data_IF_164338645573
#
_entry.id   IF_164338645573
#
_cell.length_a   1.000
_cell.length_b   1.000
_cell.length_c   1.000
_cell.angle_alpha   90.00
_cell.angle_beta   90.00
_cell.angle_gamma   90.00
#
_symmetry.space_group_name_H-M   'P 1'
#
loop_
_entity.id
_entity.type
_entity.pdbx_description
1 polymer ?
#
# COMPACT_ATOMS: atom_id res chain seq x y z
N UNK A 1 15.75 24.83 24.25
CA UNK A 1 14.36 25.25 23.48
C UNK A 1 13.94 26.90 24.17
N UNK A 2 14.45 27.61 23.26
CA UNK A 2 13.98 29.05 23.14
C UNK A 2 12.57 28.99 22.55
N UNK A 3 11.30 29.75 23.62
CA UNK A 3 10.10 29.75 23.64
C UNK A 3 10.16 30.22 21.97
N UNK A 4 9.12 29.67 21.20
CA UNK A 4 8.44 29.91 20.04
C UNK A 4 7.91 30.90 19.94
N UNK A 5 7.95 32.14 19.43
CA UNK A 5 7.12 32.80 19.49
C UNK A 5 5.87 32.40 19.13
N UNK A 6 4.69 32.65 19.72
CA UNK A 6 3.43 32.24 19.05
C UNK A 6 3.00 32.95 17.77
N UNK A 7 3.25 32.25 16.63
CA UNK A 7 3.48 32.90 15.22
C UNK A 7 1.77 32.72 15.56
N UNK A 8 1.89 33.87 14.41
CA UNK A 8 0.42 33.99 14.22
C UNK A 8 -0.30 33.12 13.28
N UNK A 9 -1.27 32.32 13.84
CA UNK A 9 -2.14 31.29 13.38
C UNK A 9 -2.61 31.80 11.44
N UNK A 10 -2.60 32.69 11.40
CA UNK A 10 -3.30 32.94 9.88
C UNK A 10 -1.97 32.94 8.84
N UNK A 11 -1.09 33.34 9.23
CA UNK A 11 0.59 33.01 9.00
C UNK A 11 1.05 31.71 8.48
N UNK A 12 0.92 30.50 9.47
CA UNK A 12 0.87 29.38 9.60
C UNK A 12 0.11 29.01 8.40
N UNK A 13 -1.31 29.39 8.46
CA UNK A 13 -2.74 28.27 7.53
C UNK A 13 -1.71 28.66 6.41
N UNK A 14 -1.62 30.39 5.68
CA UNK A 14 -0.99 30.30 5.26
C UNK A 14 -0.23 29.58 4.23
N UNK A 15 1.15 29.82 5.04
CA UNK A 15 2.61 29.03 4.43
C UNK A 15 2.10 27.72 4.46
N UNK A 16 1.06 26.51 5.38
CA UNK A 16 0.61 25.03 5.16
C UNK A 16 -0.11 25.48 3.41
N UNK A 17 -1.08 26.05 3.49
CA UNK A 17 -1.87 26.68 1.45
C UNK A 17 -0.46 26.65 0.70
N UNK A 18 -0.12 27.56 0.85
CA UNK A 18 1.11 27.94 -0.12
C UNK A 18 2.12 26.88 -0.52
N UNK A 19 2.51 26.27 0.74
CA UNK A 19 3.63 24.85 0.43
C UNK A 19 3.19 23.90 -0.52
N UNK A 20 1.81 23.46 -0.17
CA UNK A 20 0.97 22.81 -0.17
C UNK A 20 0.46 23.07 -1.93
N UNK A 21 0.06 24.56 -2.33
CA UNK A 21 0.17 24.76 -3.48
C UNK A 21 1.17 24.19 -4.48
N UNK A 22 2.46 25.37 -3.81
CA UNK A 22 3.30 24.86 -4.93
C UNK A 22 4.09 23.68 -4.88
N UNK A 23 3.77 22.47 -3.56
CA UNK A 23 3.92 21.14 -4.37
C UNK A 23 2.99 20.50 -5.50
N UNK A 24 2.13 21.06 -5.29
CA UNK A 24 0.99 20.32 -6.26
C UNK A 24 0.89 20.48 -7.86
N UNK A 25 1.62 22.01 -7.70
CA UNK A 25 1.74 22.88 -8.98
C UNK A 25 2.85 21.91 -9.62
N UNK A 26 4.27 22.00 -8.59
CA UNK A 26 5.56 21.01 -9.67
C UNK A 26 5.10 19.58 -9.65
N UNK A 27 4.64 18.87 -9.09
CA UNK A 27 4.01 17.60 -9.52
C UNK A 27 3.10 18.19 -10.78
N UNK A 28 1.92 18.58 -10.61
CA UNK A 28 1.15 18.47 -11.52
C UNK A 28 1.39 19.31 -12.95
N UNK A 29 1.55 20.52 -12.84
CA UNK A 29 1.88 21.26 -13.90
C UNK A 29 3.12 21.51 -14.38
N UNK A 30 3.94 21.37 -13.38
CA UNK A 30 5.01 21.03 -14.20
C UNK A 30 6.19 19.74 -14.26
N UNK A 31 5.40 18.94 -13.66
CA UNK A 31 5.84 17.28 -14.23
C UNK A 31 7.07 17.54 -13.39
N UNK A 32 7.25 17.83 -12.19
CA UNK A 32 8.85 17.99 -11.18
C UNK A 32 8.65 16.53 -10.73
N UNK A 33 9.44 15.61 -10.14
CA UNK A 33 9.85 14.31 -9.68
C UNK A 33 9.23 14.33 -8.63
N UNK A 34 8.26 13.78 -7.85
CA UNK A 34 7.76 13.93 -6.57
C UNK A 34 8.00 14.09 -5.45
N UNK A 35 9.46 12.98 -5.44
CA UNK A 35 10.58 13.92 -4.25
C UNK A 35 11.31 15.16 -4.28
N UNK A 36 11.68 15.97 -5.14
CA UNK A 36 11.54 17.33 -5.28
C UNK A 36 10.52 18.05 -5.01
N UNK A 37 9.46 17.94 -5.37
CA UNK A 37 8.27 18.57 -5.14
C UNK A 37 7.59 18.84 -3.68
N UNK A 38 7.86 17.15 -2.96
CA UNK A 38 8.09 17.47 -1.82
C UNK A 38 8.76 17.94 -1.00
N UNK A 39 10.12 18.18 -1.25
CA UNK A 39 10.67 18.47 -0.28
C UNK A 39 11.03 20.01 -0.49
N UNK A 40 10.69 20.51 -2.10
CA UNK A 40 10.70 22.17 -2.03
C UNK A 40 9.30 22.72 -1.07
N UNK A 41 8.27 22.12 -1.25
CA UNK A 41 6.75 22.10 -0.76
C UNK A 41 6.83 22.89 0.81
N UNK A 42 7.71 21.49 1.07
CA UNK A 42 7.95 21.15 2.92
C UNK A 42 9.07 22.48 3.46
N UNK A 43 10.09 22.52 2.50
CA UNK A 43 11.08 23.54 2.62
C UNK A 43 10.29 25.42 2.48
N UNK A 44 9.60 25.09 1.52
CA UNK A 44 8.62 26.67 1.88
C UNK A 44 7.52 27.33 2.45
N UNK A 45 7.00 25.73 3.08
CA UNK A 45 6.07 25.94 4.57
C UNK A 45 7.14 26.48 5.75
N UNK A 46 8.15 25.72 6.14
CA UNK A 46 9.34 26.54 6.96
C UNK A 46 9.44 27.63 6.86
N UNK A 47 9.84 28.18 5.44
CA UNK A 47 10.29 29.61 5.16
C UNK A 47 9.67 30.80 5.38
N UNK A 48 7.79 30.12 4.65
CA UNK A 48 6.93 31.11 4.54
C UNK A 48 6.38 31.58 6.03
N UNK A 49 6.50 29.93 6.72
CA UNK A 49 6.01 30.05 8.57
C UNK A 49 7.31 30.85 9.49
N UNK A 50 8.18 31.22 8.93
CA UNK A 50 9.61 31.87 9.13
C UNK A 50 10.46 31.51 10.88
N UNK A 51 10.40 30.04 10.12
CA UNK A 51 11.40 29.20 11.15
C UNK A 51 12.35 29.47 10.84
N UNK A 52 13.64 29.51 11.62
CA UNK A 52 15.41 30.00 11.48
C UNK A 52 15.88 28.85 10.29
N UNK A 53 16.61 29.29 9.58
CA UNK A 53 17.13 28.13 8.07
C UNK A 53 17.83 27.05 9.07
N UNK A 54 18.30 27.14 10.34
CA UNK A 54 19.03 25.95 10.97
C UNK A 54 18.05 24.78 11.72
N UNK A 55 16.57 25.15 11.69
CA UNK A 55 15.80 24.52 12.33
C UNK A 55 14.93 23.90 11.08
N UNK A 56 15.01 24.23 9.74
CA UNK A 56 14.54 23.81 8.70
C UNK A 56 15.30 22.66 8.27
N UNK A 57 16.72 22.99 8.46
CA UNK A 57 17.79 22.11 7.77
C UNK A 57 17.74 20.82 8.99
N UNK A 58 17.24 21.05 10.15
CA UNK A 58 17.69 19.97 11.23
C UNK A 58 16.30 19.44 10.97
N UNK A 59 14.82 19.67 10.54
CA UNK A 59 13.24 19.12 9.98
C UNK A 59 13.92 18.22 8.94
N UNK A 60 14.72 18.62 8.16
CA UNK A 60 14.90 17.95 6.78
C UNK A 60 15.59 16.63 7.19
N UNK A 61 17.11 16.77 7.85
CA UNK A 61 17.87 15.62 8.04
C UNK A 61 17.04 14.71 9.09
N UNK A 62 16.04 15.24 10.52
CA UNK A 62 15.44 14.34 11.17
C UNK A 62 14.06 13.95 10.91
N UNK A 63 13.13 14.31 9.82
CA UNK A 63 12.44 13.50 8.41
C UNK A 63 13.21 12.16 7.84
N UNK A 64 14.10 12.64 7.12
CA UNK A 64 14.76 11.58 6.25
C UNK A 64 15.47 10.88 7.02
N UNK A 65 16.23 10.78 8.66
CA UNK A 65 16.68 9.61 8.97
C UNK A 65 15.32 8.89 9.95
N UNK A 66 14.55 9.90 10.18
CA UNK A 66 13.51 8.67 11.11
C UNK A 66 12.46 8.16 10.53
N UNK A 67 12.14 8.70 9.20
CA UNK A 67 11.28 7.82 8.23
C UNK A 67 12.26 6.68 7.76
N UNK A 68 13.20 7.07 7.16
CA UNK A 68 14.40 5.63 7.10
C UNK A 68 14.55 4.78 7.57
N UNK A 69 14.74 5.05 8.86
CA UNK A 69 14.98 4.52 10.45
C UNK A 69 13.76 3.03 10.50
N UNK A 70 13.01 3.78 10.24
CA UNK A 70 11.37 2.77 10.82
C UNK A 70 11.34 2.00 9.45
N UNK A 71 11.50 2.03 8.10
CA UNK A 71 11.04 1.81 6.91
C UNK A 71 11.77 0.84 5.47
N UNK A 72 13.10 1.32 5.63
CA UNK A 72 14.28 1.06 5.01
C UNK A 72 14.55 -0.33 4.68
N UNK A 73 14.81 -1.55 5.65
CA UNK A 73 14.93 -2.66 5.95
C UNK A 73 13.40 -3.40 5.68
N UNK A 74 12.44 -3.26 6.23
CA UNK A 74 11.00 -3.41 5.14
C UNK A 74 10.14 -3.19 4.26
N UNK A 75 10.91 -2.56 3.24
CA UNK A 75 10.25 -2.15 2.34
C UNK A 75 11.58 -3.15 1.07
N UNK A 76 13.00 -3.11 1.29
CA UNK A 76 13.98 -3.64 0.80
C UNK A 76 13.63 -5.12 1.24
N UNK A 77 13.60 -5.49 2.24
CA UNK A 77 13.48 -7.52 2.43
C UNK A 77 12.09 -8.06 1.77
N UNK A 78 10.81 -7.26 2.05
CA UNK A 78 9.82 -6.95 1.29
C UNK A 78 9.84 -7.04 -0.38
N UNK A 79 10.60 -6.41 -0.93
CA UNK A 79 10.77 -6.19 -1.82
C UNK A 79 11.59 -7.82 -2.61
N UNK A 80 12.76 -7.95 -2.00
CA UNK A 80 13.04 -9.24 -2.20
C UNK A 80 12.67 -10.33 -1.66
N UNK A 81 11.36 -10.26 -0.83
CA UNK A 81 10.80 -11.55 -0.65
C UNK A 81 10.19 -11.94 -1.98
N UNK A 82 8.69 -10.74 -2.46
CA UNK A 82 8.06 -10.48 -3.85
C UNK A 82 8.92 -11.14 -5.24
N UNK A 83 10.09 -10.39 -5.08
CA UNK A 83 11.19 -11.00 -6.22
C UNK A 83 11.18 -12.89 -6.38
N UNK A 84 11.73 -13.04 -4.97
CA UNK A 84 11.73 -14.84 -5.13
C UNK A 84 10.34 -15.83 -5.45
N UNK A 85 9.40 -14.75 -4.50
CA UNK A 85 8.07 -15.75 -4.84
C UNK A 85 7.62 -15.64 -6.51
N UNK A 86 8.29 -14.50 -7.38
CA UNK A 86 7.75 -13.69 -8.52
C UNK A 86 8.38 -14.79 -9.65
N UNK A 87 9.84 -15.30 -9.36
CA UNK A 87 10.87 -15.61 -10.30
C UNK A 87 10.52 -17.63 -9.69
N UNK A 88 9.66 -17.46 -9.14
CA UNK A 88 9.63 -18.84 -8.61
C UNK A 88 8.09 -19.91 -9.18
N UNK A 89 7.64 -18.78 -9.40
CA UNK A 89 6.50 -19.00 -10.02
C UNK A 89 5.47 -19.42 -8.87
N UNK A 90 5.81 -19.08 -7.78
CA UNK A 90 5.16 -18.89 -6.79
C UNK A 90 3.63 -17.90 -7.00
N UNK A 91 3.30 -17.34 -7.34
CA UNK A 91 2.43 -16.00 -7.54
C UNK A 91 1.15 -17.30 -8.52
N UNK A 92 1.96 -17.92 -9.77
CA UNK A 92 1.21 -19.10 -10.72
C UNK A 92 0.54 -19.70 -9.92
N UNK A 93 1.42 -20.70 -8.78
CA UNK A 93 0.89 -21.78 -7.46
C UNK A 93 0.04 -21.25 -7.44
N UNK A 94 -0.40 -20.43 -6.61
CA UNK A 94 -1.62 -19.74 -6.15
C UNK A 94 -2.33 -20.28 -6.50
N UNK A 95 -2.66 -19.05 -8.23
CA UNK A 95 -3.72 -18.72 -8.30
C UNK A 95 -3.82 -19.74 -9.45
N UNK A 96 -3.33 -21.09 -10.17
CA UNK A 96 -3.82 -21.96 -10.78
C UNK A 96 -4.33 -23.09 -9.49
N UNK A 97 -4.15 -23.03 -8.68
CA UNK A 97 -4.21 -24.30 -7.20
C UNK A 97 -6.13 -23.51 -6.80
N UNK A 98 -5.88 -22.20 -6.77
CA UNK A 98 -6.82 -21.82 -5.80
C UNK A 98 -7.94 -21.87 -7.09
N UNK A 99 -8.22 -21.57 -8.51
CA UNK A 99 -8.94 -21.61 -9.47
C UNK A 99 -9.75 -23.19 -9.84
N UNK A 100 -8.48 -23.94 -9.72
CA UNK A 100 -8.96 -25.25 -9.80
C UNK A 100 -9.33 -25.95 -8.43
N UNK A 101 -9.43 -25.84 -7.46
CA UNK A 101 -10.22 -25.77 -6.33
C UNK A 101 -11.34 -25.27 -6.28
N UNK A 102 -11.67 -24.27 -6.94
CA UNK A 102 -12.97 -23.42 -6.83
C UNK A 102 -14.06 -23.27 -8.07
N UNK A 103 -13.01 -24.32 -8.76
CA UNK A 103 -13.74 -24.11 -10.39
C UNK A 103 -14.24 -23.05 -10.88
N UNK A 104 -14.61 -23.66 -12.28
CA UNK A 104 -15.07 -22.19 -12.97
C UNK A 104 -16.36 -21.26 -12.57
N UNK A 105 -17.26 -21.61 -11.77
CA UNK A 105 -17.98 -20.73 -11.41
C UNK A 105 -17.82 -19.62 -10.74
N UNK A 106 -16.77 -20.21 -9.61
CA UNK A 106 -16.33 -19.34 -8.60
C UNK A 106 -14.79 -18.73 -8.87
N UNK A 107 -14.37 -18.78 -10.31
CA UNK A 107 -12.81 -18.94 -10.11
C UNK A 107 -12.87 -16.89 -10.17
N UNK A 108 -13.64 -16.39 -10.37
CA UNK A 108 -13.55 -14.59 -10.15
C UNK A 108 -13.25 -14.52 -8.54
N UNK A 109 -13.90 -15.14 -7.63
CA UNK A 109 -13.49 -15.03 -6.18
C UNK A 109 -12.34 -15.75 -6.45
N UNK A 110 -11.60 -16.84 -6.75
CA UNK A 110 -10.43 -17.81 -6.80
C UNK A 110 -9.52 -16.11 -7.05
N UNK A 111 -9.73 -15.82 -7.82
CA UNK A 111 -8.59 -14.84 -8.74
C UNK A 111 -8.66 -13.39 -7.86
N UNK A 112 -10.05 -13.11 -6.95
CA UNK A 112 -9.51 -11.95 -6.38
C UNK A 112 -9.41 -12.36 -4.73
N UNK A 113 -9.27 -13.34 -4.53
CA UNK A 113 -8.32 -14.07 -3.05
C UNK A 113 -6.75 -13.78 -3.57
N UNK A 114 -6.57 -14.67 -4.58
CA UNK A 114 -4.92 -14.84 -5.13
C UNK A 114 -4.53 -13.70 -5.32
N UNK A 115 -5.03 -12.41 -6.13
CA UNK A 115 -4.71 -11.29 -5.92
C UNK A 115 -4.09 -10.74 -4.74
N UNK A 116 -5.16 -10.46 -3.59
CA UNK A 116 -5.13 -10.42 -2.66
C UNK A 116 -3.93 -10.76 -1.77
N UNK A 117 -3.36 -12.18 -2.15
CA UNK A 117 -2.71 -12.88 -1.44
C UNK A 117 -1.38 -12.29 -1.45
N UNK A 118 -1.24 -12.66 -2.79
CA UNK A 118 -0.13 -12.48 -4.09
C UNK A 118 0.83 -10.68 -3.98
N UNK A 119 -0.07 -10.08 -3.17
CA UNK A 119 0.13 -8.58 -3.35
C UNK A 119 0.38 -8.34 -2.31
N UNK A 120 0.37 -8.98 -0.79
CA UNK A 120 1.24 -8.89 0.38
C UNK A 120 2.49 -8.63 0.23
N UNK A 121 3.30 -9.69 -0.53
CA UNK A 121 4.79 -9.26 -0.73
C UNK A 121 5.57 -9.19 -2.55
N UNK A 122 4.06 -9.00 -3.02
CA UNK A 122 4.31 -9.01 -4.64
C UNK A 122 3.61 -7.16 -4.93
N UNK A 123 4.77 -6.21 -5.85
CA UNK A 123 4.24 -5.19 -6.07
C UNK A 123 2.57 -5.61 -7.13
N UNK A 124 1.82 -4.60 -7.13
CA UNK A 124 1.02 -4.89 -8.03
C UNK A 124 0.80 -5.06 -9.52
N UNK A 125 2.23 -3.96 -10.15
CA UNK A 125 2.40 -4.07 -11.46
C UNK A 125 3.06 -5.70 -11.68
N UNK A 126 4.06 -6.19 -11.11
CA UNK A 126 4.40 -7.20 -11.07
C UNK A 126 3.19 -8.02 -11.10
N UNK A 127 1.99 -8.51 -9.99
CA UNK A 127 1.50 -9.43 -9.87
C UNK A 127 0.25 -9.18 -10.96
N UNK A 128 -0.14 -7.81 -11.45
CA UNK A 128 -0.57 -8.43 -12.42
C UNK A 128 -0.29 -8.99 -13.81
N UNK A 129 0.82 -8.37 -14.36
CA UNK A 129 1.45 -8.73 -15.61
C UNK A 129 1.84 -10.71 -15.45
N UNK A 130 2.03 -11.09 -14.12
CA UNK A 130 1.97 -12.58 -13.99
C UNK A 130 0.76 -13.32 -14.12
N UNK A 131 -0.28 -12.85 -13.61
CA UNK A 131 -1.16 -13.15 -13.15
C UNK A 131 -2.57 -13.26 -14.33
N UNK A 132 -2.41 -12.08 -14.84
CA UNK A 132 -3.51 -11.83 -15.84
C UNK A 132 -3.85 -12.36 -17.36
N UNK A 133 -2.35 -13.31 -17.61
CA UNK A 133 -2.91 -14.47 -18.46
C UNK A 133 -3.98 -15.30 -18.31
N UNK A 134 -3.70 -16.04 -16.24
CA UNK A 134 -4.48 -16.97 -16.15
C UNK A 134 -6.01 -16.34 -16.15
N UNK A 135 -6.73 -15.06 -15.85
CA UNK A 135 -7.77 -14.71 -15.89
C UNK A 135 -8.19 -14.39 -17.63
N UNK A 136 -7.22 -13.89 -18.09
CA UNK A 136 -7.41 -14.66 -20.10
C UNK A 136 -8.17 -16.12 -20.50
N UNK A 137 -6.97 -16.98 -19.86
CA UNK A 137 -7.57 -18.31 -20.15
C UNK A 137 -8.59 -18.73 -19.58
N UNK A 138 -9.54 -18.46 -18.40
CA UNK A 138 -10.54 -18.46 -18.08
C UNK A 138 -11.37 -17.57 -18.88
N UNK A 139 -11.53 -16.59 -19.01
CA UNK A 139 -12.71 -15.71 -19.95
C UNK A 139 -12.74 -16.39 -21.45
N UNK A 140 -11.48 -16.85 -21.84
CA UNK A 140 -11.54 -17.75 -23.48
C UNK A 140 -12.29 -18.65 -22.94
N UNK A 141 -12.44 -19.56 -21.89
CA UNK A 141 -12.75 -20.74 -21.74
C UNK A 141 -13.73 -20.89 -21.32
N UNK A 142 -14.39 -20.19 -20.71
CA UNK A 142 -15.70 -19.60 -20.48
C UNK A 142 -16.48 -18.80 -21.33
N UNK A 143 -16.68 -18.39 -22.89
CA UNK A 143 -16.47 -17.69 -23.44
C UNK A 143 -17.31 -16.28 -22.79
N UNK A 144 -16.66 -15.86 -21.73
CA UNK A 144 -16.99 -14.74 -21.37
C UNK A 144 -15.80 -13.29 -21.26
N UNK A 145 -16.80 -12.28 -21.12
CA UNK A 145 -15.93 -11.36 -21.22
C UNK A 145 -14.58 -11.07 -20.04
N UNK A 146 -13.39 -10.76 -20.69
CA UNK A 146 -12.32 -10.68 -19.50
C UNK A 146 -12.53 -9.89 -18.80
N UNK A 147 -13.05 -8.65 -18.75
CA UNK A 147 -13.42 -7.81 -17.26
C UNK A 147 -14.31 -8.93 -15.88
N UNK A 148 -14.68 -10.23 -16.37
CA UNK A 148 -15.46 -10.92 -15.32
C UNK A 148 -14.63 -11.62 -14.67
N UNK A 149 -13.43 -11.80 -14.88
CA UNK A 149 -11.85 -12.27 -14.47
C UNK A 149 -10.71 -11.04 -13.89
N UNK A 150 -10.86 -10.29 -14.98
CA UNK A 150 -9.69 -9.59 -14.61
C UNK A 150 -10.02 -7.81 -13.40
N UNK A 151 -11.22 -7.50 -12.97
CA UNK A 151 -11.50 -7.14 -12.36
C UNK A 151 -11.80 -7.47 -11.03
N UNK A 152 -12.06 -8.71 -10.54
CA UNK A 152 -12.01 -9.62 -9.52
C UNK A 152 -10.18 -9.58 -9.07
N UNK A 153 -9.42 -9.99 -10.29
CA UNK A 153 -7.77 -10.35 -10.11
C UNK A 153 -7.12 -8.91 -9.80
N UNK A 154 -7.58 -7.57 -10.26
CA UNK A 154 -7.33 -6.34 -9.87
C UNK A 154 -7.68 -5.46 -8.46
N UNK A 155 -8.59 -5.77 -8.02
CA UNK A 155 -9.27 -6.08 -6.79
C UNK A 155 -8.75 -6.33 -5.79
N UNK A 156 -8.62 -7.43 -5.84
CA UNK A 156 -7.43 -8.20 -4.96
C UNK A 156 -6.00 -7.89 -4.75
N UNK A 157 -5.21 -7.56 -6.11
CA UNK A 157 -4.45 -7.20 -6.02
C UNK A 157 -3.74 -5.46 -5.17
N UNK A 158 -4.89 -4.80 -5.59
CA UNK A 158 -4.86 -3.22 -5.22
C UNK A 158 -5.61 -3.78 -3.56
N UNK A 159 -5.80 -4.26 -3.26
CA UNK A 159 -6.44 -4.43 -1.72
C UNK A 159 -5.12 -4.93 -0.84
N UNK A 160 -4.52 -5.93 -1.36
CA UNK A 160 -3.28 -6.22 -0.86
C UNK A 160 -1.94 -5.13 -0.87
N UNK A 161 -1.82 -4.67 -1.87
CA UNK A 161 -0.88 -3.69 -1.84
C UNK A 161 -1.39 -2.40 -1.14
N UNK A 162 -2.84 -1.92 -1.53
CA UNK A 162 -2.79 -0.39 -0.04
C UNK A 162 -2.76 -1.01 1.13
N UNK A 163 -3.70 -1.78 1.16
CA UNK A 163 -3.84 -1.70 2.82
C UNK A 163 -3.41 -2.97 3.69
N UNK A 164 -2.86 -3.96 3.13
CA UNK A 164 -2.17 -4.90 3.97
C UNK A 164 -0.46 -4.74 3.76
N UNK A 165 0.27 -4.69 5.32
CA UNK A 165 1.67 -5.08 5.36
C UNK A 165 2.26 -6.33 4.84
N UNK A 166 3.14 -6.60 4.41
CA UNK A 166 4.53 -5.60 4.55
C UNK A 166 5.19 -4.61 3.33
N UNK A 167 3.63 -4.80 2.72
CA UNK A 167 3.59 -3.48 1.46
C UNK A 167 4.38 -1.98 1.78
N UNK A 168 5.10 -1.66 1.07
CA UNK A 168 5.66 0.04 1.61
C UNK A 168 4.59 1.17 1.94
N UNK A 169 3.32 1.34 1.11
CA UNK A 169 2.28 2.48 1.72
C UNK A 169 1.66 2.09 3.30
N UNK A 170 1.38 0.81 3.46
CA UNK A 170 0.65 0.44 4.77
C UNK A 170 2.23 0.35 6.19
N UNK A 171 2.96 0.30 5.42
CA UNK A 171 4.09 0.29 6.98
C UNK A 171 4.67 1.75 6.61
N UNK A 172 5.05 2.74 5.89
CA UNK A 172 5.01 3.80 6.09
C UNK A 172 4.12 4.41 6.89
N UNK A 173 3.08 4.46 6.56
CA UNK A 173 1.60 5.38 7.05
C UNK A 173 1.59 4.64 9.05
N UNK A 174 1.75 3.22 8.97
CA UNK A 174 1.81 2.62 10.51
C UNK A 174 3.16 3.37 11.20
N UNK A 175 4.25 3.58 9.95
CA UNK A 175 5.41 4.02 11.12
C UNK A 175 5.25 5.36 11.43
N UNK A 176 4.96 6.40 10.21
CA UNK A 176 4.15 7.96 10.75
C UNK A 176 4.07 7.97 11.85
N UNK A 177 2.41 7.12 11.83
CA UNK A 177 1.65 7.30 12.76
C UNK A 177 2.13 6.93 14.30
N UNK A 178 3.37 5.91 14.17
CA UNK A 178 3.68 5.11 15.55
C UNK A 178 2.78 3.67 16.08
N UNK A 179 1.89 3.72 14.96
CA UNK A 179 1.26 1.91 15.06
C UNK A 179 1.97 0.76 14.85
N UNK A 180 1.55 -0.18 16.01
CA UNK A 180 2.05 -1.62 15.91
C UNK A 180 1.58 -2.03 14.52
N UNK A 181 2.43 -2.79 13.72
CA UNK A 181 2.03 -3.45 12.69
C UNK A 181 1.41 -4.53 12.65
N UNK A 182 0.99 -5.55 13.81
CA UNK A 182 -0.30 -6.14 13.60
C UNK A 182 -0.97 -5.93 14.51
N UNK A 183 -1.27 -4.88 14.77
CA UNK A 183 -2.79 -4.11 14.65
C UNK A 183 -3.05 -3.80 12.96
N UNK A 184 -2.52 -3.12 12.21
CA UNK A 184 -2.66 -2.75 10.84
C UNK A 184 -2.50 -3.78 9.94
N UNK A 185 -2.34 -5.07 10.11
CA UNK A 185 -1.93 -5.88 9.10
C UNK A 185 -4.01 -6.58 9.61
N UNK A 186 -4.02 -6.79 10.79
CA UNK A 186 -5.56 -7.24 11.12
C UNK A 186 -6.65 -6.48 10.70
N UNK A 187 -6.32 -5.13 11.26
CA UNK A 187 -7.55 -4.04 10.28
C UNK A 187 -7.45 -4.12 9.03
N UNK A 188 -6.28 -4.26 8.09
CA UNK A 188 -5.83 -4.06 6.73
C UNK A 188 -6.77 -5.46 6.18
N UNK A 189 -6.71 -6.40 7.11
CA UNK A 189 -7.06 -7.89 6.35
C UNK A 189 -8.46 -7.55 6.36
N UNK A 190 -9.12 -7.11 7.45
CA UNK A 190 -10.51 -6.90 7.76
C UNK A 190 -11.11 -6.21 7.16
N UNK A 191 -10.50 -5.07 6.40
CA UNK A 191 -11.14 -3.83 6.04
C UNK A 191 -11.14 -4.35 4.41
N UNK A 192 -9.85 -5.34 4.02
CA UNK A 192 -9.59 -5.44 2.18
C UNK A 192 -10.34 -6.56 2.15
N UNK A 193 -10.81 -7.78 3.03
CA UNK A 193 -11.84 -8.47 2.64
C UNK A 193 -13.31 -8.01 1.63
N UNK A 194 -13.42 -6.84 2.75
CA UNK A 194 -14.84 -6.39 2.62
C UNK A 194 -14.92 -5.52 1.02
N UNK A 195 -13.45 -4.70 1.03
CA UNK A 195 -13.45 -4.17 0.06
C UNK A 195 -13.04 -4.77 -1.38
N UNK A 196 -12.28 -6.02 -1.22
CA UNK A 196 -12.05 -7.04 -2.17
C UNK A 196 -13.63 -7.80 -2.76
N UNK A 197 -14.03 -8.02 -1.77
CA UNK A 197 -15.81 -8.85 -2.48
C UNK A 197 -16.40 -7.40 -2.86
N UNK A 198 -16.79 -6.79 -2.71
CA UNK A 198 -17.57 -5.26 -3.36
C UNK A 198 -16.78 -5.31 -4.55
N UNK A 199 -15.60 -4.80 -4.48
CA UNK A 199 -14.96 -4.36 -5.53
C UNK A 199 -14.22 -5.36 -6.48
N UNK A 200 -14.28 -6.09 -6.36
CA UNK A 200 -13.83 -7.47 -6.72
C UNK A 200 -14.99 -8.70 -7.49
N UNK A 201 -15.26 -9.44 -6.89
CA UNK A 201 -16.50 -10.52 -7.56
C UNK A 201 -17.60 -9.77 -8.07
N UNK A 202 -18.07 -8.95 -7.15
CA UNK A 202 -19.52 -8.50 -7.69
C UNK A 202 -19.55 -7.25 -8.78
N UNK A 203 -18.31 -6.00 -8.96
CA UNK A 203 -18.38 -5.11 -9.59
C UNK A 203 -17.98 -6.11 -10.47
N UNK A 204 -16.60 -7.21 -10.84
CA UNK A 204 -16.48 -7.46 -12.02
C UNK A 204 -17.71 -8.12 -12.27
N UNK A 205 -18.79 -9.30 -12.08
CA UNK A 205 -20.18 -9.45 -12.58
C UNK A 205 -20.50 -8.51 -13.34
N UNK A 206 -20.83 -7.21 -12.18
CA UNK A 206 -21.43 -5.91 -12.97
C UNK A 206 -21.01 -5.46 -14.56
N UNK A 207 -19.51 -5.48 -14.43
CA UNK A 207 -18.50 -5.14 -15.88
C UNK A 207 -18.85 -6.08 -16.72
N UNK A 208 -18.31 -6.90 -16.14
CA UNK A 208 -18.17 -8.48 -17.01
C UNK A 208 -19.75 -8.54 -17.94
N UNK A 209 -20.74 -8.28 -17.66
CA UNK A 209 -21.96 -8.49 -17.74
C UNK A 209 -22.45 -7.28 -18.98
N UNK A 210 -21.83 -6.10 -18.35
CA UNK A 210 -21.78 -4.48 -19.12
C UNK A 210 -21.19 -4.58 -20.46
N UNK A 211 -20.32 -5.02 -20.03
CA UNK A 211 -19.14 -4.33 -21.38
C UNK A 211 -18.04 -5.86 -21.65
N UNK A 212 -18.37 -6.05 -23.16
CA UNK A 212 -17.86 -7.70 -23.26
C UNK A 212 -16.51 -7.21 -24.34
N UNK A 213 -15.46 -7.47 -23.27
CA UNK A 213 -13.80 -7.04 -23.92
C UNK A 213 -13.45 -8.46 -24.45
N UNK A 214 -13.29 -8.77 -25.35
CA UNK A 214 -12.43 -10.21 -25.61
C UNK A 214 -10.96 -9.96 -25.17
N UNK A 215 -10.39 -11.05 -25.30
CA UNK A 215 -9.09 -11.38 -25.05
C UNK A 215 -8.13 -11.02 -26.11
N UNK A 216 -7.24 -10.01 -25.52
CA UNK A 216 -6.28 -9.37 -26.77
C UNK A 216 -5.47 -10.73 -26.87
N UNK A 217 -4.85 -10.86 -28.63
CA UNK A 217 -4.75 -11.54 -29.09
C UNK A 217 -3.40 -11.80 -28.91
N UNK A 218 -2.29 -10.40 -28.60
CA UNK A 218 -0.87 -11.18 -28.22
C UNK A 218 -1.02 -11.78 -27.03
N UNK A 219 -1.97 -12.20 -26.14
CA UNK A 219 -1.44 -12.97 -24.79
C UNK A 219 -2.50 -14.40 -25.12
N UNK A 220 -3.54 -14.18 -26.48
CA UNK A 220 -4.37 -15.41 -26.83
C UNK A 220 -3.19 -17.01 -26.99
N UNK A 221 -2.36 -16.58 -27.16
CA UNK A 221 -1.56 -17.55 -27.97
C UNK A 221 -0.23 -17.74 -26.69
N UNK A 222 0.06 -17.29 -25.79
CA UNK A 222 1.46 -17.59 -24.47
C UNK A 222 1.00 -18.73 -24.20
N UNK A 223 2.16 -19.82 -24.59
CA UNK A 223 1.79 -21.17 -23.65
C UNK A 223 1.37 -21.46 -22.64
N UNK A 224 0.74 -22.40 -22.13
CA UNK A 224 0.20 -22.92 -21.23
C UNK A 224 1.12 -23.06 -20.23
N UNK A 225 1.03 -22.46 -18.82
CA UNK A 225 1.27 -22.44 -17.43
C UNK A 225 2.12 -24.06 -17.58
N UNK A 226 3.62 -24.81 -17.90
CA UNK A 226 4.15 -25.87 -17.26
C UNK A 226 4.02 -25.74 -15.67
N UNK A 227 2.69 -27.02 -15.33
CA UNK A 227 2.64 -26.79 -14.02
C UNK A 227 3.33 -27.87 -13.02
N UNK A 228 4.32 -28.69 -13.79
CA UNK A 228 5.70 -29.84 -13.48
C UNK A 228 6.31 -29.32 -13.07
N UNK A 229 6.84 -27.91 -12.93
CA UNK A 229 8.01 -27.22 -12.97
C UNK A 229 7.44 -26.32 -11.46
N UNK A 230 6.27 -25.64 -11.22
CA UNK A 230 5.53 -25.05 -10.23
C UNK A 230 5.56 -25.29 -8.93
N UNK A 231 6.19 -24.82 -7.40
CA UNK A 231 6.57 -24.79 -6.23
C UNK A 231 5.09 -25.49 -5.37
N UNK A 232 4.95 -26.51 -4.67
CA UNK A 232 3.64 -26.81 -3.81
C UNK A 232 3.40 -25.52 -3.17
N UNK A 233 1.73 -25.41 -3.39
CA UNK A 233 1.15 -24.52 -2.91
C UNK A 233 0.67 -24.34 -1.63
N UNK A 234 1.32 -25.57 -0.52
CA UNK A 234 1.64 -25.14 0.86
C UNK A 234 2.74 -24.61 1.05
N UNK A 235 3.65 -24.88 0.67
CA UNK A 235 5.17 -23.90 0.45
C UNK A 235 5.05 -22.40 0.27
N UNK A 236 4.12 -22.29 -0.96
CA UNK A 236 4.04 -20.88 -1.00
C UNK A 236 2.87 -20.39 0.36
N UNK A 237 2.09 -20.84 0.79
CA UNK A 237 1.26 -20.19 1.95
C UNK A 237 2.08 -20.06 2.64
N UNK A 238 2.57 -21.20 3.18
CA UNK A 238 3.15 -21.09 4.97
C UNK A 238 4.70 -20.12 4.67
N UNK A 239 5.24 -19.74 3.45
CA UNK A 239 6.21 -19.02 3.23
C UNK A 239 5.69 -17.59 3.13
N UNK A 240 4.67 -17.07 2.54
CA UNK A 240 3.75 -16.07 2.76
C UNK A 240 3.25 -16.00 3.82
N UNK A 241 2.82 -16.53 4.83
CA UNK A 241 2.15 -16.87 6.42
C UNK A 241 3.44 -16.40 7.75
N UNK A 242 4.90 -16.68 7.30
CA UNK A 242 5.58 -16.36 8.05
C UNK A 242 5.83 -15.29 8.39
N UNK A 243 6.13 -13.71 8.03
CA UNK A 243 5.95 -12.74 8.28
C UNK A 243 4.86 -12.32 8.81
N UNK A 244 3.53 -12.79 8.16
CA UNK A 244 2.02 -11.92 9.05
C UNK A 244 2.01 -12.81 10.27
N UNK A 245 2.12 -13.98 10.48
CA UNK A 245 2.20 -14.67 11.69
C UNK A 245 2.85 -14.52 13.19
N UNK A 246 3.94 -14.41 12.83
CA UNK A 246 5.45 -13.88 13.52
C UNK A 246 5.13 -12.74 14.29
N UNK A 247 4.44 -11.71 13.26
CA UNK A 247 4.16 -9.96 13.61
C UNK A 247 2.54 -10.67 14.23
N UNK A 248 1.81 -10.90 14.06
CA UNK A 248 0.42 -10.77 14.62
C UNK A 248 1.04 -11.26 16.26
N UNK A 249 1.52 -12.74 16.27
CA UNK A 249 1.78 -13.33 17.43
C UNK A 249 2.51 -12.06 18.44
N UNK A 250 3.91 -11.36 17.93
CA UNK A 250 4.06 -10.78 18.82
C UNK A 250 3.11 -9.26 19.42
N UNK A 251 2.75 -8.99 18.36
CA UNK A 251 1.39 -8.12 18.96
C UNK A 251 -0.19 -8.45 19.81
N UNK A 252 -0.41 -9.88 19.81
CA UNK A 252 -0.82 -10.48 20.89
C UNK A 252 -0.39 -10.53 22.13
N UNK A 253 0.74 -11.22 21.87
CA UNK A 253 1.72 -11.16 23.03
C UNK A 253 2.10 -9.93 24.24
N UNK A 254 1.96 -8.79 23.38
CA UNK A 254 1.93 -7.19 24.02
C UNK A 254 0.66 -7.63 24.90
N UNK A 255 -0.26 -7.53 24.60
CA UNK A 255 -1.68 -7.84 25.12
C UNK A 255 -2.47 -8.69 25.80
N UNK A 256 -1.93 -9.92 26.05
CA UNK A 256 -2.49 -11.13 26.23
C UNK A 256 -1.83 -11.94 27.61
N UNK A 257 -2.03 -11.29 28.62
CA UNK A 257 -0.97 -11.57 30.07
C UNK A 257 -0.29 -13.07 29.63
N UNK A 258 -1.01 -13.73 29.23
CA UNK A 258 -0.83 -15.50 29.42
C UNK A 258 0.83 -15.87 28.63
N UNK A 259 1.03 -14.94 27.72
CA UNK A 259 1.99 -15.10 26.84
C UNK A 259 2.71 -14.03 27.41
N UNK A 260 3.29 -13.63 28.61
CA UNK A 260 4.27 -12.81 29.28
C UNK A 260 5.60 -13.97 29.10
N UNK A 261 5.79 -15.40 29.67
CA UNK A 261 6.64 -16.22 29.52
C UNK A 261 7.58 -16.11 27.92
N UNK A 262 6.55 -15.93 26.95
CA UNK A 262 7.26 -16.39 25.72
C UNK A 262 7.22 -14.62 25.02
N UNK A 263 6.54 -13.85 25.44
CA UNK A 263 7.00 -12.44 25.31
C UNK A 263 8.36 -11.98 24.76
N UNK A 264 9.54 -12.24 25.44
CA UNK A 264 10.70 -11.31 24.61
C UNK A 264 10.84 -12.53 23.26
N UNK A 265 10.61 -13.74 23.34
CA UNK A 265 11.46 -14.69 22.23
C UNK A 265 10.08 -13.74 20.76
N UNK A 266 8.44 -13.94 21.53
CA UNK A 266 7.90 -13.59 20.06
C UNK A 266 7.97 -11.99 20.16
N UNK A 267 8.74 -11.11 21.02
CA UNK A 267 8.82 -9.81 20.77
C UNK A 267 10.57 -9.84 19.39
N UNK A 268 10.90 -10.74 19.77
CA UNK A 268 12.43 -11.01 18.55
C UNK A 268 11.91 -11.22 17.30
N UNK A 269 11.36 -12.74 17.24
CA UNK A 269 10.57 -13.53 16.16
C UNK A 269 9.57 -12.47 15.24
N UNK A 270 8.72 -11.90 15.89
CA UNK A 270 7.90 -10.93 15.44
C UNK A 270 8.52 -9.32 15.29
N UNK A 271 9.48 -9.00 15.42
CA UNK A 271 9.95 -8.13 14.98
C UNK A 271 10.15 -7.88 13.38
N UNK A 272 9.35 -6.62 12.84
CA UNK A 272 9.10 -7.16 11.42
C UNK A 272 9.92 -7.24 10.47
N UNK A 273 11.42 -6.70 10.80
CA UNK A 273 12.38 -6.65 9.61
C UNK A 273 13.04 -8.27 10.13
N UNK A 274 12.95 -9.22 11.33
CA UNK A 274 13.19 -10.12 11.83
C UNK A 274 12.67 -11.12 10.96
N UNK A 275 11.45 -11.11 11.12
CA UNK A 275 10.49 -11.80 10.26
C UNK A 275 10.42 -12.10 8.84
N UNK A 276 10.60 -10.72 8.41
CA UNK A 276 10.66 -10.65 6.79
C UNK A 276 12.34 -11.11 6.53
N UNK A 277 13.19 -11.13 7.17
CA UNK A 277 14.29 -11.95 7.26
C UNK A 277 14.35 -13.61 6.92
N UNK A 278 13.20 -13.83 8.46
CA UNK A 278 12.93 -15.49 8.16
C UNK A 278 12.28 -15.90 6.81
N UNK A 279 11.28 -15.08 6.20
CA UNK A 279 10.38 -15.38 5.23
C UNK A 279 11.90 -15.31 3.74
N UNK A 280 12.48 -14.56 4.08
CA UNK A 280 13.24 -13.97 2.86
C UNK A 280 14.31 -15.51 2.79
N UNK A 281 14.97 -15.64 3.74
CA UNK A 281 15.58 -17.07 4.06
C UNK A 281 15.29 -18.28 3.47
N UNK A 282 13.92 -18.41 4.25
CA UNK A 282 12.85 -19.61 4.31
C UNK A 282 12.57 -19.51 2.29
N UNK A 283 12.68 -18.57 1.46
CA UNK A 283 11.93 -18.64 0.42
C UNK A 283 13.41 -18.77 -0.60
N UNK A 284 14.46 -17.91 -0.22
CA UNK A 284 15.65 -19.07 -1.13
C UNK A 284 16.21 -20.08 -0.67
N UNK A 285 15.49 -20.44 0.32
CA UNK A 285 16.01 -22.18 0.55
C UNK A 285 15.22 -22.92 -0.29
N UNK A 286 14.03 -22.59 -0.07
CA UNK A 286 12.27 -23.88 -0.02
C UNK A 286 12.03 -23.17 -2.09
N UNK A 287 12.49 -22.47 -2.63
CA UNK A 287 11.57 -21.73 -3.80
C UNK A 287 12.97 -21.02 -4.66
N UNK A 288 13.83 -21.23 -3.47
CA UNK A 288 15.41 -20.81 -4.52
C UNK A 288 16.22 -21.83 -5.42
N UNK A 289 16.75 -22.61 -3.89
CA UNK A 289 17.58 -23.66 -4.06
C UNK A 289 17.43 -24.48 -4.57
N UNK A 290 15.83 -25.12 -4.03
CA UNK A 290 15.22 -26.44 -4.06
C UNK A 290 14.73 -26.24 -5.62
N UNK A 291 14.67 -25.55 -6.07
CA UNK A 291 14.22 -25.11 -7.69
C UNK A 291 15.53 -25.04 -8.67
N UNK A 292 16.65 -25.47 -8.35
CA UNK A 292 17.95 -25.27 -9.22
C UNK A 292 18.24 -24.14 -9.40
N UNK A 293 17.92 -22.49 -8.65
CA UNK A 293 18.99 -21.68 -8.69
C UNK A 293 19.91 -21.42 -8.02
N UNK A 294 21.19 -20.74 -8.59
CA UNK A 294 22.60 -20.37 -8.16
C UNK A 294 22.42 -19.45 -6.98
N UNK A 295 23.21 -19.38 -6.48
CA UNK A 295 23.79 -18.13 -5.29
C UNK A 295 23.64 -16.80 -6.52
N UNK A 296 24.45 -16.79 -7.35
CA UNK A 296 24.66 -15.97 -7.54
C UNK A 296 23.43 -15.05 -8.67
N UNK A 297 22.65 -16.24 -9.13
CA UNK A 297 21.31 -16.07 -9.62
C UNK A 297 20.28 -15.13 -8.62
N UNK A 298 20.41 -15.99 -7.40
CA UNK A 298 19.51 -15.42 -6.33
C UNK A 298 19.64 -14.06 -5.79
N UNK A 299 21.00 -13.84 -5.47
CA UNK A 299 21.77 -12.84 -5.49
C UNK A 299 21.32 -11.48 -6.45
N UNK A 300 21.40 -11.78 -7.69
CA UNK A 300 20.80 -10.54 -8.75
C UNK A 300 19.63 -10.28 -8.98
N UNK A 301 18.76 -11.67 -8.45
CA UNK A 301 17.58 -11.19 -8.79
C UNK A 301 16.70 -10.19 -7.40
N UNK A 302 17.42 -10.63 -6.49
CA UNK A 302 17.30 -9.72 -5.06
C UNK A 302 17.44 -8.22 -5.15
N UNK A 303 18.97 -8.37 -5.54
CA UNK A 303 19.82 -7.09 -6.01
C UNK A 303 18.94 -5.92 -7.16
N UNK A 304 17.95 -6.93 -7.98
CA UNK A 304 17.37 -5.99 -9.07
C UNK A 304 16.16 -5.57 -8.12
N UNK A 305 15.66 -6.44 -7.48
CA UNK A 305 14.08 -5.85 -6.73
C UNK A 305 14.48 -4.78 -6.14
N UNK A 306 15.12 -4.00 -5.51
CA UNK A 306 15.94 -2.95 -4.87
C UNK A 306 15.76 -1.93 -5.73
N UNK A 307 16.09 -1.81 -7.01
CA UNK A 307 15.85 -0.83 -7.82
C UNK A 307 14.31 0.20 -8.00
N UNK A 308 13.17 -0.32 -8.03
CA UNK A 308 12.47 0.27 -7.78
C UNK A 308 12.04 1.03 -6.12
N UNK A 309 11.90 -0.08 -5.04
CA UNK A 309 12.51 0.14 -3.91
C UNK A 309 13.02 1.75 -3.62
N UNK A 310 14.13 2.60 -4.17
CA UNK A 310 14.99 2.99 -4.17
C UNK A 310 14.12 4.33 -4.44
N UNK A 311 13.07 4.54 -5.47
CA UNK A 311 12.48 5.48 -5.44
C UNK A 311 11.25 5.49 -4.34
N UNK A 312 10.40 4.46 -3.98
CA UNK A 312 10.04 4.47 -2.85
C UNK A 312 10.11 5.18 -1.79
N UNK A 313 11.55 4.51 -1.23
CA UNK A 313 12.56 5.31 -0.35
C UNK A 313 12.46 6.54 -0.01
N UNK A 314 13.05 6.94 -0.90
CA UNK A 314 13.25 8.46 -1.27
C UNK A 314 12.13 9.34 -0.98
N UNK A 315 11.01 8.66 -1.87
CA UNK A 315 9.53 9.68 -1.95
C UNK A 315 9.31 9.70 -0.70
N UNK A 316 9.20 8.40 0.38
CA UNK A 316 9.00 8.07 1.47
C UNK A 316 9.05 9.41 2.59
N UNK A 317 10.94 9.30 2.77
CA UNK A 317 11.78 10.04 3.67
C UNK A 317 11.08 11.99 2.97
N UNK A 318 10.81 12.39 1.89
CA UNK A 318 10.00 13.51 1.71
C UNK A 318 9.04 13.89 2.77
N UNK A 319 8.16 12.70 2.43
CA UNK A 319 6.76 12.86 3.27
C UNK A 319 7.15 13.30 4.62
N UNK A 320 8.28 12.21 5.30
CA UNK A 320 8.87 12.57 6.47
C UNK A 320 9.36 13.72 6.79
N UNK A 321 9.68 14.52 5.86
CA UNK A 321 10.48 15.84 5.90
C UNK A 321 9.06 16.73 6.05
N UNK A 322 8.07 17.00 5.16
CA UNK A 322 6.41 17.08 5.29
C UNK A 322 6.18 17.37 6.71
N UNK A 323 5.94 16.45 7.39
CA UNK A 323 5.51 15.95 8.77
C UNK A 323 6.54 16.79 9.48
N UNK A 324 7.94 16.31 9.76
CA UNK A 324 8.63 17.27 10.54
C UNK A 324 8.34 18.85 10.63
N UNK A 325 8.61 19.46 9.10
CA UNK A 325 8.50 20.08 8.75
C UNK A 325 6.77 21.26 9.31
N UNK A 326 5.98 20.83 9.14
CA UNK A 326 4.46 20.85 9.93
C UNK A 326 4.56 20.61 11.11
N UNK A 327 5.41 19.92 11.92
CA UNK A 327 5.69 19.42 13.19
C UNK A 327 6.09 20.66 13.68
N UNK A 328 7.14 21.24 13.31
CA UNK A 328 8.20 22.25 14.22
C UNK A 328 7.80 23.49 14.09
N UNK A 329 6.97 23.87 12.61
CA UNK A 329 6.38 25.03 12.61
C UNK A 329 5.46 25.65 13.22
N UNK A 330 4.83 24.35 14.21
CA UNK A 330 2.99 25.19 15.16
C UNK A 330 1.96 24.89 13.83
N UNK A 331 2.83 24.00 12.98
CA UNK A 331 1.22 24.01 11.91
C UNK A 331 0.50 22.86 11.85
N UNK A 332 0.93 22.09 12.82
CA UNK A 332 0.33 20.81 13.48
C UNK A 332 -0.87 21.35 14.64
N UNK A 333 -0.78 22.16 15.62
CA UNK A 333 -1.08 22.12 16.70
C UNK A 333 -2.46 22.82 16.04
N UNK A 334 -2.49 24.41 14.62
CA UNK A 334 -3.47 24.61 13.81
C UNK A 334 -4.02 23.91 13.03
N UNK A 335 -3.89 22.49 12.70
CA UNK A 335 -4.41 21.67 11.71
C UNK A 335 -5.05 20.48 13.04
N UNK A 336 -4.76 20.40 14.17
CA UNK A 336 -5.58 19.88 15.30
C UNK A 336 -6.27 20.56 15.65
N UNK A 337 -6.42 21.66 15.92
CA UNK A 337 -7.14 22.78 16.72
C UNK A 337 -8.35 23.05 15.41
N UNK A 338 -8.33 22.64 13.93
CA UNK A 338 -9.23 22.79 13.08
C UNK A 338 -9.92 21.65 13.14
N UNK A 339 -9.30 20.74 13.28
CA UNK A 339 -10.40 19.33 13.23
C UNK A 339 -11.04 19.10 14.05
N UNK A 340 -10.49 19.40 15.34
CA UNK A 340 -11.05 18.90 16.50
C UNK A 340 -12.31 19.97 16.60
N UNK A 341 -12.52 21.58 16.01
CA UNK A 341 -13.30 22.50 15.91
C UNK A 341 -14.78 22.31 15.17
N UNK A 342 -13.65 21.39 13.86
CA UNK A 342 -14.99 20.35 13.11
C UNK A 342 -15.70 19.33 13.64
N UNK A 343 -15.89 19.09 14.65
CA UNK A 343 -15.89 17.65 15.23
C UNK A 343 -16.09 16.52 14.17
N UNK A 344 -15.18 16.44 13.12
CA UNK A 344 -15.01 15.23 12.38
C UNK A 344 -14.33 14.15 13.01
N UNK A 345 -14.54 12.73 12.91
CA UNK A 345 -13.75 12.01 12.90
C UNK A 345 -12.45 12.18 12.34
N UNK A 346 -11.50 11.78 13.26
CA UNK A 346 -9.81 11.53 12.06
C UNK A 346 -10.04 10.73 11.53
N UNK A 347 -10.43 9.66 11.04
CA UNK A 347 -10.48 8.83 10.43
C UNK A 347 -11.42 9.24 9.10
N UNK A 348 -12.39 10.30 9.11
CA UNK A 348 -12.64 10.38 8.10
C UNK A 348 -11.53 11.50 7.59
N UNK A 349 -11.30 12.23 8.21
CA UNK A 349 -10.16 13.52 7.89
C UNK A 349 -9.30 12.76 7.16
N UNK A 350 -8.81 11.87 7.71
CA UNK A 350 -7.70 11.08 7.24
C UNK A 350 -7.83 10.42 5.35
N UNK A 351 -9.07 9.80 5.44
CA UNK A 351 -9.43 9.70 4.32
C UNK A 351 -9.64 10.63 3.49
N UNK A 352 -9.88 11.52 4.11
CA UNK A 352 -10.41 12.84 2.94
C UNK A 352 -9.08 13.23 2.72
N UNK A 353 -8.30 13.56 2.86
CA UNK A 353 -7.02 14.22 3.23
C UNK A 353 -6.09 13.49 2.02
N UNK A 354 -6.52 11.88 2.19
CA UNK A 354 -5.58 11.36 1.43
C UNK A 354 -6.18 11.16 -0.34
N UNK A 355 -7.75 11.34 -0.17
CA UNK A 355 -8.21 10.74 -1.50
C UNK A 355 -7.95 12.28 -2.37
N UNK A 356 -8.19 13.45 -1.75
CA UNK A 356 -7.52 14.63 -2.38
C UNK A 356 -6.27 14.78 -3.04
N UNK A 357 -5.19 14.52 -2.72
CA UNK A 357 -3.76 14.05 -2.97
C UNK A 357 -4.04 13.09 -4.28
N UNK A 358 -4.21 12.08 -3.76
CA UNK A 358 -4.75 11.37 -4.66
C UNK A 358 -5.42 11.46 -6.30
N UNK A 359 -6.49 12.01 -6.23
CA UNK A 359 -6.76 12.60 -7.44
C UNK A 359 -6.26 13.27 -7.78
N UNK A 360 -5.42 14.40 -7.13
CA UNK A 360 -4.20 15.35 -7.63
C UNK A 360 -3.27 14.82 -8.10
N UNK A 361 -2.21 14.31 -7.54
CA UNK A 361 -1.00 13.44 -8.00
C UNK A 361 -1.16 12.18 -8.53
N UNK A 362 -2.40 11.38 -8.90
CA UNK A 362 -2.11 9.98 -9.41
C UNK A 362 -1.36 8.81 -8.55
N UNK A 363 -0.54 9.29 -7.72
CA UNK A 363 -0.01 8.05 -7.19
C UNK A 363 -0.39 7.62 -5.76
N UNK A 364 -0.45 6.56 -5.56
CA UNK A 364 -0.83 6.20 -4.02
C UNK A 364 -0.12 6.31 -3.08
N UNK A 365 1.16 5.56 -3.42
CA UNK A 365 2.64 5.65 -2.38
C UNK A 365 2.47 7.21 -1.92
N UNK A 366 2.54 8.62 -3.03
CA UNK A 366 2.09 9.85 -2.69
C UNK A 366 1.30 10.19 -1.72
N UNK A 367 0.37 9.95 -2.20
CA UNK A 367 -0.97 10.04 -1.60
C UNK A 367 -1.08 9.77 -0.18
N UNK A 368 -0.64 8.32 -0.05
CA UNK A 368 -0.61 7.90 1.55
C UNK A 368 0.74 8.91 2.44
N UNK A 369 2.05 9.08 1.73
CA UNK A 369 3.19 9.78 2.43
C UNK A 369 2.25 11.05 2.76
N UNK A 370 1.89 11.72 2.06
CA UNK A 370 1.57 13.27 2.38
C UNK A 370 0.34 13.20 3.63
N UNK A 371 -0.75 12.33 3.31
CA UNK A 371 -1.64 12.15 4.29
C UNK A 371 -1.05 11.97 5.62
N UNK A 372 -0.05 10.72 5.63
CA UNK A 372 0.49 10.69 6.83
C UNK A 372 0.91 11.65 7.42
N UNK A 373 1.79 12.33 6.82
CA UNK A 373 2.52 13.22 7.10
C UNK A 373 1.63 14.63 7.67
N UNK A 374 0.81 14.55 7.18
CA UNK A 374 -0.13 15.60 7.41
C UNK A 374 -0.90 15.30 9.00
N UNK A 375 -1.14 14.44 9.01
CA UNK A 375 -2.38 13.27 9.85
C UNK A 375 -1.62 13.43 11.16
N UNK A 376 0.33 13.24 11.40
CA UNK A 376 1.09 12.09 12.03
C UNK A 376 1.85 13.62 12.60
N UNK A 377 1.68 14.94 11.93
CA UNK A 377 2.41 16.24 12.55
C UNK A 377 0.85 16.80 13.61
N UNK A 378 -0.09 16.15 13.64
CA UNK A 378 -1.40 16.61 14.99
C UNK A 378 -0.53 16.50 16.03
N UNK A 379 -1.02 17.21 17.17
CA UNK A 379 -1.04 16.97 18.02
C UNK A 379 -1.91 16.07 18.80
N UNK A 380 -1.34 14.90 19.83
CA UNK A 380 -2.38 13.95 20.59
C UNK A 380 -2.21 12.45 19.83
N UNK A 381 -1.95 12.67 18.70
CA UNK A 381 -1.84 11.07 17.61
C UNK A 381 -1.21 10.00 18.60
N UNK A 382 -0.08 10.51 19.20
CA UNK A 382 0.35 9.46 19.97
C UNK A 382 -0.05 8.84 20.96
N UNK A 383 -0.99 9.34 21.58
CA UNK A 383 -2.08 8.54 22.84
C UNK A 383 -3.11 8.22 22.30
N UNK A 384 -3.20 7.94 21.02
CA UNK A 384 -4.57 7.60 20.67
C UNK A 384 -4.32 5.97 20.69
N UNK A 385 -5.44 4.86 21.13
CA UNK A 385 -5.49 3.57 21.02
C UNK A 385 -5.13 2.92 19.96
N UNK A 386 -4.06 1.89 19.88
CA UNK A 386 -3.36 1.62 18.50
C UNK A 386 -4.29 0.82 17.55
N UNK A 387 -5.34 0.63 18.05
CA UNK A 387 -6.78 0.28 17.62
C UNK A 387 -7.13 1.54 16.23
N UNK A 388 -7.50 2.23 17.53
CA UNK A 388 -7.88 3.66 16.18
C UNK A 388 -6.80 4.29 15.14
N UNK A 389 -5.60 4.06 16.03
CA UNK A 389 -4.44 4.31 14.92
C UNK A 389 -4.55 3.77 13.56
N UNK A 390 -5.29 1.65 14.00
CA UNK A 390 -4.77 1.61 12.43
C UNK A 390 -5.81 1.57 11.99
N UNK A 391 -6.67 1.87 12.52
CA UNK A 391 -8.12 2.20 11.37
C UNK A 391 -7.82 3.62 10.29
N UNK A 392 -7.52 4.52 11.25
CA UNK A 392 -7.07 5.78 10.88
C UNK A 392 -5.96 5.49 9.34
N UNK A 393 -4.72 4.45 9.45
CA UNK A 393 -4.07 4.21 8.64
C UNK A 393 -4.68 3.54 7.46
N UNK A 394 -5.90 1.89 7.76
CA UNK A 394 -6.74 1.98 6.62
C UNK A 394 -7.50 2.89 6.20
N UNK A 395 -8.19 4.28 6.64
CA UNK A 395 -8.56 5.21 6.28
C UNK A 395 -7.53 5.83 5.23
N UNK A 396 -6.40 6.14 5.85
CA UNK A 396 -5.43 6.57 4.47
C UNK A 396 -5.46 5.64 3.17
N UNK A 397 -4.84 4.55 3.24
CA UNK A 397 -5.15 3.66 2.31
C UNK A 397 -6.14 3.65 1.55
N UNK A 398 -7.61 3.55 2.39
CA UNK A 398 -8.97 3.72 1.26
C UNK A 398 -8.52 5.27 0.96
N UNK A 399 -8.16 5.92 1.14
CA UNK A 399 -8.20 7.55 0.43
C UNK A 399 -7.51 7.51 -0.78
N UNK A 400 -6.63 6.65 -0.73
CA UNK A 400 -5.10 6.50 -1.55
C UNK A 400 -5.41 5.97 -2.72
N UNK A 401 -6.80 5.20 -2.45
CA UNK A 401 -6.87 4.09 -4.01
C UNK A 401 -8.11 4.96 -5.16
N UNK A 402 -8.98 6.21 -3.88
CA UNK A 402 -9.79 6.50 -4.85
C UNK A 402 -9.53 7.15 -6.00
N UNK A 403 -10.46 7.25 -7.31
CA UNK A 403 -10.65 7.54 -8.37
C UNK A 403 -9.22 7.66 -8.85
N UNK A 404 -8.51 6.54 -9.24
CA UNK A 404 -7.42 6.12 -10.30
C UNK A 404 -7.99 6.65 -11.41
N UNK A 405 -7.66 7.77 -12.16
CA UNK A 405 -7.64 8.20 -13.53
C UNK A 405 -6.42 7.97 -14.48
N UNK A 406 -6.43 9.42 -15.34
CA UNK A 406 -5.50 9.76 -16.41
C UNK A 406 -3.66 9.97 -15.89
N UNK A 407 -3.84 10.33 -14.20
CA UNK A 407 -2.67 11.12 -13.70
C UNK A 407 -1.93 9.62 -13.55
N UNK A 408 -2.55 8.48 -13.27
CA UNK A 408 -2.24 7.31 -12.76
C UNK A 408 -1.73 5.96 -13.52
N UNK A 409 -0.31 5.92 -13.49
CA UNK A 409 0.24 4.72 -14.28
C UNK A 409 -0.48 2.95 -14.07
N UNK A 410 -0.93 2.72 -12.85
CA UNK A 410 -2.11 1.76 -13.17
C UNK A 410 -3.48 1.97 -13.99
N UNK A 411 -3.99 3.01 -14.04
CA UNK A 411 -4.57 3.39 -15.06
C UNK A 411 -4.25 2.73 -16.56
N UNK A 412 -2.90 3.53 -16.90
CA UNK A 412 -2.48 3.17 -18.22
C UNK A 412 -2.26 1.78 -18.25
N UNK A 413 -1.59 0.62 -17.41
CA UNK A 413 -1.06 -0.66 -17.25
C UNK A 413 -2.04 -1.19 -17.46
N UNK A 414 -3.48 -0.71 -16.60
CA UNK A 414 -4.48 -1.70 -16.91
C UNK A 414 -5.19 -1.74 -17.91
N UNK A 415 -5.65 -0.27 -18.60
CA UNK A 415 -6.12 -0.04 -20.02
C UNK A 415 -5.49 -0.23 -21.26
N UNK A 416 -3.98 -0.44 -20.99
CA UNK A 416 -3.47 -1.61 -21.76
C UNK A 416 -3.82 -2.69 -22.19
N UNK A 417 -3.04 -3.33 -20.33
CA UNK A 417 -2.74 -5.21 -20.29
C UNK A 417 -4.33 -5.42 -20.71
N UNK A 418 -5.47 -4.94 -20.83
CA UNK A 418 -7.09 -5.46 -20.56
C UNK A 418 -6.83 -5.29 -22.13
N UNK A 419 -6.53 -4.37 -22.61
CA UNK A 419 -7.51 -4.03 -24.06
C UNK A 419 -8.62 -3.21 -24.17
N UNK A 420 -8.56 -2.38 -22.97
CA UNK A 420 -9.39 -1.38 -22.62
C UNK A 420 -9.43 0.31 -23.84
N UNK A 421 -10.40 0.96 -24.01
CA UNK A 421 -10.72 2.07 -24.15
C UNK A 421 -10.71 3.15 -23.08
N UNK A 422 -9.96 4.63 -23.05
CA UNK A 422 -10.01 5.20 -21.82
C UNK A 422 -11.51 5.64 -21.14
N UNK A 423 -12.14 5.32 -21.83
CA UNK A 423 -13.99 5.64 -21.28
C UNK A 423 -14.34 4.33 -20.57
N UNK A 424 -14.01 3.09 -21.24
CA UNK A 424 -14.41 2.26 -20.32
C UNK A 424 -14.01 1.88 -19.25
N UNK A 425 -12.32 2.48 -19.57
CA UNK A 425 -11.37 1.89 -18.29
C UNK A 425 -11.57 3.08 -16.95
N UNK A 426 -11.98 4.73 -17.06
CA UNK A 426 -12.81 5.18 -16.46
C UNK A 426 -13.95 4.93 -15.70
N UNK A 427 -14.72 3.56 -16.84
CA UNK A 427 -16.43 2.77 -15.95
C UNK A 427 -16.33 1.95 -15.29
N UNK A 428 -14.93 1.37 -15.26
CA UNK A 428 -14.59 -0.45 -14.50
C UNK A 428 -13.48 0.28 -13.79
N UNK A 429 -12.29 0.25 -14.33
CA UNK A 429 -11.26 0.44 -12.79
C UNK A 429 -11.50 1.33 -12.23
N UNK A 430 -10.95 2.68 -12.54
CA UNK A 430 -11.44 4.07 -11.47
C UNK A 430 -12.76 3.73 -10.59
N UNK A 431 -13.56 2.93 -11.04
CA UNK A 431 -14.84 2.75 -9.88
C UNK A 431 -14.29 1.40 -9.30
N UNK A 432 -13.44 0.73 -9.52
CA UNK A 432 -13.45 -0.49 -8.64
C UNK A 432 -12.33 -0.02 -7.82
N UNK A 433 -10.91 0.85 -8.10
CA UNK A 433 -10.19 1.42 -7.15
C UNK A 433 -11.48 2.39 -5.98
N UNK A 434 -12.13 3.33 -6.62
CA UNK A 434 -13.08 3.81 -5.84
C UNK A 434 -13.76 3.06 -5.27
N UNK A 435 -14.47 1.55 -5.23
CA UNK A 435 -14.77 0.66 -4.82
C UNK A 435 -13.84 0.10 -3.41
N UNK A 436 -12.73 0.03 -3.85
CA UNK A 436 -11.86 -0.66 -2.66
C UNK A 436 -11.47 0.50 -1.80
N UNK A 437 -11.50 1.50 -2.20
CA UNK A 437 -11.08 2.76 -0.87
C UNK A 437 -12.13 3.28 -0.22
N UNK A 438 -13.27 3.22 -0.73
CA UNK A 438 -14.59 3.75 -0.65
C UNK A 438 -15.28 2.62 0.89
N UNK A 439 -15.09 1.16 0.39
CA UNK A 439 -15.50 0.12 1.03
C UNK A 439 -14.69 -0.26 2.61
N UNK A 440 -13.07 0.07 1.66
CA UNK A 440 -12.70 -0.69 3.13
C UNK A 440 -12.65 1.14 4.49
N UNK A 441 -12.78 2.21 3.40
CA UNK A 441 -13.00 2.77 4.31
C UNK A 441 -14.10 3.10 4.93
N UNK A 442 -14.71 2.64 4.99
CA UNK A 442 -16.01 2.32 5.77
C UNK A 442 -16.35 1.94 6.64
N UNK A 443 -15.51 0.42 6.56
CA UNK A 443 -15.31 -0.56 7.49
C UNK A 443 -14.57 -0.30 8.85
N UNK A 444 -13.44 0.24 7.99
CA UNK A 444 -12.32 1.15 9.02
C UNK A 444 -13.42 1.89 9.98
N UNK A 445 -13.80 3.02 9.44
CA UNK A 445 -14.77 3.92 10.21
C UNK A 445 -16.12 3.53 11.40
N UNK A 446 -16.28 2.38 10.80
CA UNK A 446 -16.91 1.27 11.97
C UNK A 446 -16.49 0.62 12.65
N UNK A 447 -15.39 0.38 12.69
CA UNK A 447 -14.71 -0.33 13.55
C UNK A 447 -13.90 0.54 14.84
N UNK A 448 -14.01 2.16 13.94
CA UNK A 448 -13.11 3.24 14.86
C UNK A 448 -14.04 3.59 15.89
N UNK A 449 -15.51 3.36 15.84
CA UNK A 449 -16.83 3.44 16.63
C UNK A 449 -16.39 2.64 18.08
N UNK A 450 -15.78 1.50 17.76
CA UNK A 450 -15.24 0.63 19.18
C UNK A 450 -13.92 0.22 19.65
N UNK A 451 -13.38 1.27 19.07
CA UNK A 451 -11.24 1.55 19.10
C UNK A 451 -11.17 2.59 20.41
#
# INVERSE_FOLDING_TARGET
MQAVATLDPTRLILAAVIGLIILLVLIIKCKVQAMISILVGAISIGLIAGMPLTDIVASVNEGIGNTLKGIALLVGLGSMFGAILEVSGGAQTLAVTMVRKFGDEKAAWALGITGLVIAMPVFFDAGLIILIPLAFSLAKRTNRSALFYTIPLLAGLAVGHAFIPPTPGPVLVATMLGVDLGWVILIGIFCGIFAMIVAGPIWGKICGNKYFIPVPESVANQADIDESKLPKFGTIVGIILIPLVLIIANSVAKVVPALSAVQPVLAFLGEPFVALTIAVIAAMILLGYKHGYSNEELEKIMTKSLEPTGMILLVTACGGVLRYMLQNSGLGDVIGNAVASASLPLVVVAFIVAALVRISVGSSTVAMTMAAGIIAAMPGISAMSPLYLACVTAAIAGGSTVCSHFNDSGFWLVKSLVGMDEKTTLKTWTIMETLVGGVGFLVALVISFFA
#
